data_IF_919815539403
#
_entry.id   IF_919815539403
#
_cell.length_a   1.000
_cell.length_b   1.000
_cell.length_c   1.000
_cell.angle_alpha   90.00
_cell.angle_beta   90.00
_cell.angle_gamma   90.00
#
_symmetry.space_group_name_H-M   'P 1'
#
loop_
_entity.id
_entity.type
_entity.pdbx_description
1 polymer ?
#
# COMPACT_ATOMS: atom_id res chain seq x y z
N UNK A 1 26.15 8.88 14.24
CA UNK A 1 25.52 9.72 12.99
C UNK A 1 24.31 10.82 13.70
N UNK A 2 24.43 12.53 13.30
CA UNK A 2 23.85 13.40 14.00
C UNK A 2 22.01 13.28 13.34
N UNK A 3 21.48 14.04 13.95
CA UNK A 3 20.38 13.66 13.79
C UNK A 3 19.47 14.35 12.24
N UNK A 4 20.22 15.29 11.74
CA UNK A 4 20.29 15.52 10.93
C UNK A 4 20.40 14.58 10.01
N UNK A 5 21.82 14.24 9.74
CA UNK A 5 22.42 12.79 8.82
C UNK A 5 21.36 11.82 8.96
N UNK A 6 20.69 11.29 9.43
CA UNK A 6 19.69 10.19 9.67
C UNK A 6 18.08 10.11 9.04
N UNK A 7 17.56 11.62 9.28
CA UNK A 7 16.74 12.46 8.36
C UNK A 7 17.00 12.35 7.14
N UNK A 8 17.70 12.72 6.46
CA UNK A 8 18.33 13.14 4.92
C UNK A 8 18.62 11.33 4.41
N UNK A 9 19.32 10.54 5.20
CA UNK A 9 19.39 9.47 4.89
C UNK A 9 17.79 8.74 4.77
N UNK A 10 16.82 8.66 5.63
CA UNK A 10 15.42 8.21 5.85
C UNK A 10 14.80 9.07 4.20
N UNK A 11 15.08 9.49 4.26
CA UNK A 11 14.57 10.51 2.85
C UNK A 11 15.02 10.07 1.77
N UNK A 12 16.55 9.69 1.36
CA UNK A 12 17.46 9.48 0.34
C UNK A 12 16.90 7.89 -0.11
N UNK A 13 16.27 6.55 1.59
CA UNK A 13 16.02 5.62 0.78
C UNK A 13 14.77 5.67 0.34
N UNK A 14 14.02 6.70 0.82
CA UNK A 14 12.35 6.95 0.79
C UNK A 14 12.59 7.28 -1.16
N UNK A 15 13.36 8.37 -1.72
CA UNK A 15 13.46 8.61 -3.23
C UNK A 15 14.02 7.39 -4.17
N UNK A 16 14.55 6.84 -3.33
CA UNK A 16 15.33 5.47 -4.59
C UNK A 16 14.26 4.41 -4.41
N UNK A 17 13.57 3.98 -3.58
CA UNK A 17 11.99 3.23 -3.20
C UNK A 17 11.16 4.05 -4.27
N UNK A 18 10.91 5.44 -4.33
CA UNK A 18 9.58 5.89 -5.58
C UNK A 18 10.28 5.79 -6.55
N UNK A 19 12.13 6.10 -6.97
CA UNK A 19 12.53 5.75 -8.35
C UNK A 19 12.28 4.58 -9.13
N UNK A 20 12.47 3.24 -8.17
CA UNK A 20 12.60 2.37 -8.55
C UNK A 20 10.72 1.76 -8.69
N UNK A 21 9.89 2.32 -7.93
CA UNK A 21 8.46 2.10 -8.39
C UNK A 21 8.23 2.23 -9.66
N UNK A 22 8.33 3.73 -9.57
CA UNK A 22 8.11 4.56 -11.81
C UNK A 22 9.14 3.16 -12.82
N UNK A 23 10.08 3.14 -12.24
CA UNK A 23 11.00 2.33 -13.16
C UNK A 23 10.39 0.49 -13.47
N UNK A 24 9.65 0.11 -12.56
CA UNK A 24 9.09 -0.80 -12.44
C UNK A 24 7.72 -1.16 -12.87
N UNK A 25 6.53 0.14 -13.13
CA UNK A 25 5.72 0.27 -13.29
C UNK A 25 6.07 0.62 -14.54
N UNK A 26 6.72 1.46 -15.54
CA UNK A 26 6.97 1.91 -16.84
C UNK A 26 7.22 0.35 -17.61
N UNK A 27 8.15 -0.27 -17.07
CA UNK A 27 8.26 -2.15 -17.29
C UNK A 27 7.38 -2.05 -17.86
N UNK A 28 6.31 -2.20 -16.94
CA UNK A 28 5.42 -3.23 -16.91
C UNK A 28 3.85 -2.53 -17.46
N UNK A 29 4.65 -2.04 -18.43
CA UNK A 29 3.28 -1.05 -19.31
C UNK A 29 2.19 -0.40 -18.09
N UNK A 30 2.93 0.17 -17.21
CA UNK A 30 1.34 0.88 -16.40
C UNK A 30 0.24 -0.20 -15.61
N UNK A 31 -0.10 -0.24 -16.60
CA UNK A 31 -1.07 -1.67 -15.92
C UNK A 31 -0.76 -2.61 -14.95
N UNK A 32 0.20 -3.36 -15.67
CA UNK A 32 0.45 -4.40 -15.39
C UNK A 32 1.82 -4.30 -14.54
N UNK A 33 2.31 -3.02 -14.45
CA UNK A 33 3.33 -3.01 -13.47
C UNK A 33 2.93 -1.99 -12.08
N UNK A 34 2.22 -1.79 -11.68
CA UNK A 34 1.95 -0.90 -10.66
C UNK A 34 1.62 -2.34 -9.46
N UNK A 35 1.08 -2.73 -9.43
CA UNK A 35 0.82 -3.74 -8.57
C UNK A 35 2.33 -4.47 -7.82
N UNK A 36 2.77 -5.24 -9.00
CA UNK A 36 4.37 -5.58 -8.82
C UNK A 36 5.62 -4.62 -8.52
N UNK A 37 5.21 -3.57 -8.95
CA UNK A 37 5.78 -2.94 -8.53
C UNK A 37 5.59 -2.20 -6.95
N UNK A 38 4.62 -1.97 -6.69
CA UNK A 38 4.21 -1.59 -5.50
C UNK A 38 4.33 -3.09 -4.19
N UNK A 39 4.35 -4.55 -4.78
CA UNK A 39 5.10 -5.26 -3.80
C UNK A 39 6.27 -5.21 -3.71
N UNK A 40 7.21 -5.35 -4.74
CA UNK A 40 8.60 -5.09 -4.65
C UNK A 40 9.26 -4.15 -3.88
N UNK A 41 8.48 -2.98 -4.05
CA UNK A 41 9.04 -1.47 -3.16
C UNK A 41 8.57 -2.09 -1.55
N UNK A 42 7.58 -2.57 -1.00
CA UNK A 42 7.13 -2.85 0.04
C UNK A 42 7.91 -4.33 0.14
N UNK A 43 8.71 -5.15 -0.12
CA UNK A 43 9.79 -6.46 -0.16
C UNK A 43 11.32 -6.04 0.42
N UNK A 44 10.95 -5.10 -0.50
CA UNK A 44 12.32 -4.24 -0.55
C UNK A 44 12.85 -3.14 0.72
N UNK A 45 11.94 -2.37 1.05
CA UNK A 45 11.87 -1.58 2.26
C UNK A 45 12.09 -2.83 3.58
N UNK A 46 11.60 -3.97 3.53
CA UNK A 46 11.41 -5.02 4.62
C UNK A 46 12.31 -5.90 4.74
N UNK A 47 12.60 -6.22 4.03
CA UNK A 47 14.03 -7.23 3.71
C UNK A 47 15.66 -6.39 4.25
N UNK A 48 15.66 -5.17 3.50
CA UNK A 48 16.54 -4.66 3.28
C UNK A 48 17.04 -4.56 4.72
N UNK A 49 17.90 -4.26 5.08
CA UNK A 49 19.07 -3.77 6.66
C UNK A 49 18.91 -2.11 6.51
N UNK A 50 18.60 -1.55 7.56
CA UNK A 50 18.37 -0.17 7.50
C UNK A 50 19.81 0.56 7.29
N UNK A 51 20.72 -0.55 7.96
CA UNK A 51 22.03 -0.11 7.51
C UNK A 51 22.64 0.16 6.14
N UNK A 52 21.95 -0.42 5.30
CA UNK A 52 21.72 -0.52 4.10
C UNK A 52 21.67 0.86 3.33
N UNK A 53 22.77 1.44 2.90
CA UNK A 53 22.66 2.97 1.96
C UNK A 53 21.49 2.98 0.67
N UNK A 54 21.92 1.44 0.20
CA UNK A 54 21.33 1.67 -1.51
C UNK A 54 20.51 0.74 -1.28
N UNK A 55 19.57 0.52 -2.21
CA UNK A 55 19.02 -0.68 -2.61
C UNK A 55 19.29 -1.18 -4.20
N UNK A 56 19.46 -2.61 -3.94
CA UNK A 56 20.17 -2.87 -5.04
C UNK A 56 19.00 -2.82 -6.44
N UNK A 57 19.27 -2.26 -7.50
CA UNK A 57 18.06 -2.41 -8.50
C UNK A 57 17.67 -3.69 -8.75
N UNK A 58 19.28 -4.56 -9.06
CA UNK A 58 19.26 -6.28 -9.62
C UNK A 58 18.37 -6.76 -9.13
N UNK A 59 18.59 -6.91 -7.56
CA UNK A 59 17.34 -7.11 -5.94
C UNK A 59 16.45 -7.15 -7.11
N UNK A 60 15.49 -5.74 -6.69
CA UNK A 60 14.22 -5.33 -7.31
C UNK A 60 13.92 -5.46 -8.44
N UNK A 61 14.38 -5.98 -9.53
CA UNK A 61 14.05 -6.97 -10.73
C UNK A 61 13.91 -7.84 -10.78
N UNK A 62 14.48 -8.88 -9.82
CA UNK A 62 14.45 -10.37 -9.65
C UNK A 62 12.56 -10.38 -8.90
N UNK A 63 12.90 -9.47 -7.53
CA UNK A 63 11.81 -9.48 -6.97
C UNK A 63 10.29 -8.89 -8.01
N UNK A 64 10.48 -8.02 -8.65
CA UNK A 64 9.72 -8.05 -9.72
C UNK A 64 8.79 -9.12 -10.64
N UNK A 65 10.26 -9.37 -10.83
CA UNK A 65 9.75 -10.79 -12.05
C UNK A 65 9.13 -12.06 -11.41
N UNK A 66 9.47 -12.49 -9.58
CA UNK A 66 9.15 -13.58 -9.00
C UNK A 66 7.49 -12.94 -8.55
N UNK A 67 7.17 -11.95 -8.00
CA UNK A 67 5.98 -11.49 -7.98
C UNK A 67 4.92 -10.78 -9.12
N UNK A 68 5.25 -11.39 -10.15
CA UNK A 68 4.75 -10.48 -11.18
C UNK A 68 2.89 -10.72 -11.04
N UNK A 69 3.27 -12.49 -11.47
CA UNK A 69 2.02 -13.29 -11.50
C UNK A 69 1.02 -12.69 -10.46
N UNK A 70 1.20 -12.85 -9.21
CA UNK A 70 0.60 -13.15 -8.00
C UNK A 70 -0.08 -11.50 -7.43
N UNK A 71 0.98 -10.66 -7.95
CA UNK A 71 0.73 -9.29 -7.42
C UNK A 71 -0.27 -8.70 -8.44
N UNK A 72 0.11 -8.16 -9.63
CA UNK A 72 -1.20 -8.38 -11.09
C UNK A 72 -2.75 -9.09 -10.69
N UNK A 73 -2.49 -9.98 -10.23
CA UNK A 73 -3.79 -10.76 -9.87
C UNK A 73 -4.56 -10.44 -8.12
N UNK A 74 -3.62 -9.98 -7.13
CA UNK A 74 -4.09 -8.92 -6.39
C UNK A 74 -4.67 -7.69 -6.91
N UNK A 75 -3.51 -6.66 -7.23
CA UNK A 75 -4.15 -5.87 -8.01
C UNK A 75 -5.17 -5.59 -8.74
N UNK A 76 -5.69 -6.65 -9.49
CA UNK A 76 -6.78 -6.92 -10.54
C UNK A 76 -8.05 -6.73 -9.83
N UNK A 77 -7.70 -7.62 -9.16
CA UNK A 77 -9.31 -8.14 -7.74
C UNK A 77 -9.48 -6.94 -7.58
N UNK A 78 -8.81 -6.13 -7.13
CA UNK A 78 -9.09 -5.04 -5.89
C UNK A 78 -8.98 -3.83 -6.87
N UNK A 79 -8.57 -3.52 -7.59
CA UNK A 79 -8.41 -2.23 -8.52
C UNK A 79 -10.05 -2.93 -9.28
N UNK A 80 -10.52 -4.13 -10.20
CA UNK A 80 -11.56 -4.08 -10.45
C UNK A 80 -12.89 -3.88 -9.86
N UNK A 81 -12.42 -4.33 -8.85
CA UNK A 81 -13.76 -3.89 -7.55
C UNK A 81 -13.71 -2.23 -7.21
N UNK A 82 -12.57 -1.70 -6.90
CA UNK A 82 -12.66 -0.45 -6.59
C UNK A 82 -13.41 0.13 -7.72
N UNK A 83 -12.99 -0.28 -8.75
CA UNK A 83 -13.67 0.33 -10.45
C UNK A 83 -14.83 0.41 -10.13
N UNK A 84 -15.55 -1.11 -10.29
CA UNK A 84 -17.20 -1.17 -10.11
C UNK A 84 -17.67 -0.61 -9.02
N UNK A 85 -16.95 -0.18 -7.41
CA UNK A 85 -17.53 0.55 -6.61
C UNK A 85 -17.71 2.33 -7.29
N UNK A 86 -16.53 2.74 -8.31
CA UNK A 86 -16.61 4.28 -8.29
C UNK A 86 -17.30 3.90 -9.56
N UNK A 87 -17.87 3.35 -10.44
CA UNK A 87 -19.32 3.38 -11.30
C UNK A 87 -20.45 3.37 -10.63
N UNK A 88 -20.81 3.11 -9.57
CA UNK A 88 -21.83 2.77 -8.87
C UNK A 88 -21.88 4.05 -8.34
N UNK A 89 -21.10 4.44 -7.78
CA UNK A 89 -21.05 5.91 -6.90
C UNK A 89 -21.21 6.93 -7.70
N UNK A 90 -20.46 6.66 -8.91
CA UNK A 90 -21.19 8.15 -10.22
C UNK A 90 -22.40 7.99 -10.16
N UNK A 91 -23.20 6.52 -10.06
CA UNK A 91 -24.46 6.81 -10.88
C UNK A 91 -25.35 7.22 -9.33
N UNK A 92 -24.77 6.58 -8.20
CA UNK A 92 -25.56 6.99 -7.46
C UNK A 92 -25.47 8.86 -6.71
N UNK A 93 -24.61 9.35 -7.15
CA UNK A 93 -24.36 10.74 -6.93
C UNK A 93 -25.18 11.51 -8.08
N UNK A 94 -25.96 11.30 -8.99
CA UNK A 94 -26.43 11.79 -10.09
C UNK A 94 -27.82 12.07 -9.57
N UNK A 95 -28.52 11.37 -8.44
CA UNK A 95 -30.11 10.88 -8.15
C UNK A 95 -30.16 11.81 -6.96
N UNK A 96 -30.83 13.31 -6.86
CA UNK A 96 -31.25 13.59 -6.02
C UNK A 96 -32.46 13.47 -4.44
N UNK A 97 -31.91 12.55 -3.90
CA UNK A 97 -32.21 11.90 -2.63
C UNK A 97 -31.75 11.18 -1.36
N UNK A 98 -32.24 11.69 -0.23
CA UNK A 98 -31.96 11.33 0.68
C UNK A 98 -31.05 9.36 0.78
N UNK A 99 -31.80 8.88 0.35
CA UNK A 99 -31.54 7.40 0.06
C UNK A 99 -29.95 7.20 -0.90
N UNK A 100 -30.44 8.16 -1.92
CA UNK A 100 -29.24 7.90 -3.09
C UNK A 100 -27.90 9.04 -2.26
N UNK A 101 -27.87 9.52 -1.09
CA UNK A 101 -26.86 10.15 -0.13
C UNK A 101 -26.23 8.97 0.44
N UNK A 102 -27.34 8.35 1.55
CA UNK A 102 -27.07 7.03 2.15
C UNK A 102 -26.07 6.25 1.37
N UNK A 103 -26.43 5.70 0.25
CA UNK A 103 -25.86 4.74 -0.45
C UNK A 103 -24.40 5.04 -1.08
N UNK A 104 -24.83 6.46 -1.21
CA UNK A 104 -23.15 7.27 -1.84
C UNK A 104 -21.85 7.27 -0.52
N UNK A 105 -22.54 7.24 0.79
CA UNK A 105 -21.94 7.10 1.81
C UNK A 105 -21.08 5.70 2.08
N UNK A 106 -22.18 4.82 1.58
CA UNK A 106 -21.76 3.51 2.30
C UNK A 106 -20.93 2.84 0.77
N UNK A 107 -21.23 3.50 -0.45
CA UNK A 107 -20.06 3.11 -1.11
C UNK A 107 -18.49 3.72 -0.84
N UNK A 108 -18.79 5.21 -0.89
CA UNK A 108 -17.03 5.63 -0.32
C UNK A 108 -16.49 4.85 1.02
N UNK A 109 -17.36 4.48 2.02
CA UNK A 109 -16.95 3.50 3.13
C UNK A 109 -16.51 2.03 2.69
N UNK A 110 -16.82 1.54 1.80
CA UNK A 110 -16.44 0.64 1.34
C UNK A 110 -15.38 0.43 0.27
N UNK A 111 -14.91 1.93 -0.40
CA UNK A 111 -13.91 2.35 -1.23
C UNK A 111 -12.74 2.16 -0.30
N UNK A 112 -12.86 3.08 0.55
CA UNK A 112 -11.78 3.48 1.77
C UNK A 112 -11.10 1.36 2.17
N UNK A 113 -12.75 1.28 2.89
CA UNK A 113 -12.27 -0.39 3.73
C UNK A 113 -11.59 -0.96 2.59
N UNK A 114 -11.92 -1.45 1.65
CA UNK A 114 -11.08 -2.11 -0.04
C UNK A 114 -9.43 -1.32 -0.01
N UNK A 115 -9.70 -0.34 0.20
CA UNK A 115 -8.03 0.26 -0.15
C UNK A 115 -7.31 -0.19 0.77
N UNK A 116 -7.44 0.09 1.95
CA UNK A 116 -7.24 -0.35 3.69
C UNK A 116 -6.57 -2.26 3.62
N UNK A 117 -7.92 -2.67 3.09
CA UNK A 117 -7.13 -4.14 2.76
C UNK A 117 -6.64 -4.27 2.22
N UNK A 118 -6.32 -3.87 0.94
CA UNK A 118 -4.65 -3.85 0.20
C UNK A 118 -3.64 -3.57 0.70
N UNK A 119 -4.11 -2.53 1.47
CA UNK A 119 -2.33 -2.20 1.76
C UNK A 119 -2.11 -3.06 2.91
N UNK A 120 -3.14 -3.98 3.70
CA UNK A 120 -2.61 -4.65 4.61
C UNK A 120 -1.92 -6.43 4.04
N UNK A 121 -2.94 -6.59 3.11
CA UNK A 121 -2.67 -7.75 2.32
C UNK A 121 -1.47 -7.22 1.12
N UNK A 122 -0.76 -6.22 1.20
CA UNK A 122 0.53 -6.18 0.77
C UNK A 122 1.82 -6.53 1.48
N UNK A 123 1.95 -5.72 3.03
CA UNK A 123 2.39 -6.20 4.07
C UNK A 123 2.48 -7.48 4.81
N UNK A 124 1.03 -7.69 4.37
CA UNK A 124 1.08 -9.61 4.79
C UNK A 124 1.61 -10.78 3.88
N UNK A 125 1.73 -10.27 2.59
CA UNK A 125 2.46 -10.68 1.63
C UNK A 125 3.76 -10.98 1.70
N UNK A 126 4.47 -10.37 2.29
CA UNK A 126 5.97 -10.31 2.71
C UNK A 126 6.08 -10.67 4.06
N UNK A 127 5.79 -10.62 4.83
CA UNK A 127 5.68 -10.88 6.32
C UNK A 127 5.46 -12.26 6.39
N UNK A 128 4.18 -12.73 5.64
CA UNK A 128 4.25 -14.45 6.32
C UNK A 128 3.95 -14.95 4.95
N UNK A 129 4.28 -16.53 4.85
CA UNK A 129 4.01 -17.45 3.70
C UNK A 129 2.72 -17.98 3.95
N UNK A 130 1.88 -16.91 3.39
CA UNK A 130 0.68 -17.46 3.26
C UNK A 130 -0.17 -17.33 1.92
N UNK A 131 -1.61 -18.56 2.40
CA UNK A 131 -1.84 -18.37 0.38
C UNK A 131 -3.17 -17.30 0.35
N UNK A 132 -2.85 -16.51 -0.72
CA UNK A 132 -3.77 -15.59 -1.21
C UNK A 132 -4.96 -15.20 -0.69
N UNK A 133 -6.19 -16.57 -0.68
CA UNK A 133 -7.39 -16.48 0.59
C UNK A 133 -6.94 -15.90 1.79
N UNK A 134 -6.02 -16.76 2.70
CA UNK A 134 -5.59 -16.48 3.97
C UNK A 134 -5.24 -14.95 4.26
N UNK A 135 -4.60 -14.96 3.33
CA UNK A 135 -3.77 -13.37 3.32
C UNK A 135 -4.40 -12.71 3.42
N UNK A 136 -5.98 -12.48 2.35
CA UNK A 136 -7.27 -11.63 2.08
C UNK A 136 -8.20 -11.42 3.40
N UNK A 137 -8.22 -12.47 3.77
CA UNK A 137 -9.15 -12.58 5.19
C UNK A 137 -8.29 -12.16 6.56
N UNK A 138 -7.11 -12.36 6.05
CA UNK A 138 -6.38 -11.86 7.85
C UNK A 138 -6.39 -10.03 7.71
N UNK A 139 -6.00 -9.71 6.03
CA UNK A 139 -5.78 -8.47 5.82
C UNK A 139 -7.46 -7.63 6.11
N UNK A 140 -8.11 -8.28 6.15
CA UNK A 140 -9.65 -7.68 6.04
C UNK A 140 -10.19 -7.80 7.34
N UNK A 141 -9.64 -8.62 8.17
CA UNK A 141 -10.41 -8.95 9.68
C UNK A 141 -8.46 -7.74 10.88
N UNK A 142 -7.64 -7.82 9.95
CA UNK A 142 -6.68 -7.01 10.63
C UNK A 142 -7.15 -5.09 10.66
N UNK A 143 -7.79 -4.43 9.51
CA UNK A 143 -8.46 -3.13 9.20
C UNK A 143 -9.26 -3.17 10.86
N UNK A 144 -9.86 -3.86 11.24
CA UNK A 144 -11.03 -3.89 12.57
C UNK A 144 -10.04 -4.07 13.67
N UNK A 145 -8.72 -4.58 14.07
CA UNK A 145 -8.59 -4.97 15.28
C UNK A 145 -8.06 -3.64 15.90
N UNK A 146 -7.71 -2.44 15.47
CA UNK A 146 -7.80 -1.16 16.16
C UNK A 146 -8.18 -0.23 15.36
N UNK A 147 -9.05 0.57 15.84
CA UNK A 147 -9.64 2.12 15.32
C UNK A 147 -8.68 3.04 14.97
N UNK A 148 -7.56 2.79 16.16
CA UNK A 148 -6.83 3.70 16.22
C UNK A 148 -5.60 3.57 15.12
N UNK A 149 -5.11 2.43 14.32
CA UNK A 149 -4.49 2.12 13.15
C UNK A 149 -4.87 2.57 11.97
N UNK A 150 -6.69 1.85 12.51
CA UNK A 150 -7.56 2.49 11.11
C UNK A 150 -7.04 4.22 10.40
N UNK A 151 -7.92 4.68 11.50
CA UNK A 151 -7.61 6.17 11.56
C UNK A 151 -6.08 6.67 10.97
N UNK A 152 -4.99 6.29 11.60
CA UNK A 152 -4.01 6.82 11.52
C UNK A 152 -3.80 6.26 9.75
N UNK A 153 -3.98 4.44 9.47
CA UNK A 153 -3.49 4.57 7.87
C UNK A 153 -4.35 5.46 7.50
N UNK A 154 -6.01 5.85 7.43
CA UNK A 154 -6.56 6.41 6.74
C UNK A 154 -5.73 8.08 6.59
N UNK A 155 -5.21 8.83 7.86
CA UNK A 155 -4.50 9.96 7.84
C UNK A 155 -3.03 9.75 6.73
N UNK A 156 -2.42 8.72 7.00
CA UNK A 156 -1.22 8.41 6.36
C UNK A 156 -1.91 8.55 4.56
N UNK A 157 -2.93 8.08 4.46
CA UNK A 157 -3.33 7.54 2.67
C UNK A 157 -3.49 8.94 1.98
N UNK A 158 -4.37 9.78 3.08
CA UNK A 158 -4.98 11.14 2.86
C UNK A 158 -3.95 12.18 3.19
N UNK A 159 -3.14 12.49 3.95
CA UNK A 159 -1.96 13.30 4.23
C UNK A 159 -1.15 13.34 2.93
N UNK A 160 -0.65 11.70 2.85
CA UNK A 160 0.43 11.97 1.59
C UNK A 160 -0.20 12.25 0.02
N UNK A 161 -1.58 11.87 -0.35
CA UNK A 161 -2.61 12.09 -1.50
C UNK A 161 -2.38 13.33 -1.37
N UNK A 162 -2.89 14.50 -0.21
CA UNK A 162 -2.91 15.73 -0.37
C UNK A 162 -1.98 16.66 -0.39
N UNK A 163 -1.09 16.11 0.25
CA UNK A 163 0.50 16.53 0.02
C UNK A 163 0.72 16.43 -1.29
N UNK A 164 1.18 15.31 -1.81
CA UNK A 164 1.22 15.13 -3.29
C UNK A 164 0.72 15.75 -4.41
N UNK A 165 -0.17 15.96 -4.10
CA UNK A 165 -1.62 17.13 -5.00
C UNK A 165 -0.77 18.48 -5.55
N UNK A 166 -0.87 19.12 -3.97
CA UNK A 166 -0.27 20.28 -3.63
C UNK A 166 1.12 20.32 -4.51
N UNK A 167 2.04 19.81 -4.01
CA UNK A 167 3.98 19.73 -4.88
C UNK A 167 3.64 18.09 -5.52
N UNK A 168 3.11 18.76 -6.94
CA UNK A 168 3.14 17.62 -8.13
C UNK A 168 4.78 16.66 -7.99
N UNK A 169 5.66 17.42 -8.12
CA UNK A 169 7.26 17.34 -7.72
C UNK A 169 7.33 15.33 -7.25
N UNK A 170 6.44 16.07 -5.82
CA UNK A 170 6.91 14.59 -5.12
C UNK A 170 6.02 13.38 -5.49
N UNK A 171 5.09 13.59 -6.04
CA UNK A 171 4.87 12.05 -6.81
C UNK A 171 6.13 11.16 -7.87
N UNK A 172 7.05 12.00 -8.28
CA UNK A 172 7.94 11.18 -8.72
C UNK A 172 9.41 11.26 -8.17
N UNK A 173 9.49 11.84 -7.12
CA UNK A 173 10.75 11.77 -6.43
C UNK A 173 10.21 11.12 -4.69
N UNK A 174 8.69 10.95 -4.10
CA UNK A 174 8.96 10.62 -2.80
C UNK A 174 7.67 9.90 -2.40
N UNK A 175 6.20 9.74 -3.06
CA UNK A 175 5.27 9.90 -2.61
C UNK A 175 5.09 8.45 -2.49
N UNK A 176 5.67 7.33 -3.41
CA UNK A 176 5.48 5.90 -3.27
C UNK A 176 6.80 4.90 -1.67
N UNK A 177 7.68 5.76 -1.77
CA UNK A 177 8.66 5.70 -0.74
C UNK A 177 8.40 6.32 0.89
N UNK A 178 7.74 7.36 0.77
CA UNK A 178 6.61 7.86 1.75
C UNK A 178 5.84 6.74 2.57
N UNK A 179 4.91 6.42 1.48
CA UNK A 179 3.92 5.61 1.68
C UNK A 179 4.12 4.31 2.25
N UNK A 180 5.25 3.64 1.97
CA UNK A 180 6.04 2.38 2.01
C UNK A 180 6.40 2.69 3.66
N UNK A 181 6.79 3.86 4.03
CA UNK A 181 7.88 3.80 5.41
C UNK A 181 6.79 4.25 6.25
N UNK A 182 5.83 5.20 5.95
CA UNK A 182 4.64 5.69 7.20
C UNK A 182 3.57 4.47 7.10
N UNK A 183 3.20 3.73 6.13
CA UNK A 183 2.28 2.74 6.30
C UNK A 183 3.12 1.18 6.83
N UNK A 184 4.39 1.42 6.65
CA UNK A 184 5.40 0.23 8.18
C UNK A 184 4.76 0.44 8.93
N UNK A 185 5.21 1.68 9.79
CA UNK A 185 4.64 2.57 10.59
C UNK A 185 3.75 2.09 11.52
N UNK A 186 2.48 2.66 10.83
CA UNK A 186 1.15 2.55 11.01
C UNK A 186 0.53 0.50 10.99
N UNK A 187 0.77 -0.08 10.49
CA UNK A 187 0.91 -1.68 10.05
C UNK A 187 1.81 -2.53 11.19
N UNK A 188 2.83 -2.07 11.63
CA UNK A 188 3.54 -2.81 12.37
C UNK A 188 2.89 -3.48 13.51
N UNK A 189 2.17 -2.42 14.52
CA UNK A 189 1.25 -2.51 15.66
C UNK A 189 0.39 -3.74 15.84
N UNK A 190 -0.34 -3.95 14.39
CA UNK A 190 -1.38 -4.48 14.06
C UNK A 190 -0.88 -6.26 13.71
N UNK A 191 0.46 -6.20 13.22
CA UNK A 191 1.43 -7.33 12.47
C UNK A 191 1.70 -7.90 13.69
N UNK A 192 1.88 -7.38 14.39
CA UNK A 192 2.96 -8.03 15.82
C UNK A 192 1.56 -8.98 17.10
N UNK A 193 0.86 -8.09 16.61
CA UNK A 193 -0.40 -8.80 17.36
C UNK A 193 -0.57 -10.17 16.60
N UNK A 194 -0.75 -10.12 15.01
CA UNK A 194 -1.00 -11.28 14.55
C UNK A 194 0.27 -12.14 14.40
N UNK A 195 1.26 -11.82 14.31
CA UNK A 195 2.77 -12.80 15.35
C UNK A 195 2.13 -13.30 16.13
N UNK A 196 2.22 -12.89 17.43
CA UNK A 196 1.87 -13.63 18.93
C UNK A 196 0.53 -14.73 19.05
N UNK A 197 -0.45 -14.78 17.72
CA UNK A 197 -1.42 -15.69 17.40
C UNK A 197 -0.62 -17.15 16.29
N UNK A 198 -0.14 -16.41 16.00
CA UNK A 198 0.65 -17.45 14.65
C UNK A 198 1.64 -18.81 15.07
N UNK A 199 2.91 -17.63 15.94
CA UNK A 199 3.73 -18.62 16.83
C UNK A 199 3.20 -19.47 17.40
N UNK A 200 2.15 -19.43 18.07
CA UNK A 200 1.28 -19.98 19.21
C UNK A 200 1.09 -21.36 18.48
N UNK A 201 1.24 -21.94 17.81
CA UNK A 201 0.34 -23.39 17.11
C UNK A 201 1.87 -23.85 16.80
#
# INVERSE_FOLDING_TARGET
MNGIEKACFVIWKMIQLTLIFHLLTLVGLIIFGVGPAWQTIVTLFLETPQEEKHYSLKKAIQLWKSCFKEANLRFGLFALTFLFLTFNLHWAVQFQSLFWFTVSFLIVIAMVWLTMTYVYMGFYAVSYEINLWNNMKLAFISVFLSFKSFLLMLSVLLGITLVTWQYKGLYLFLTFGALVFCLDFVTKANRRQVDGVIDER
#
